data_IF_987141099019
#
_entry.id   IF_987141099019
#
_cell.length_a   1.000
_cell.length_b   1.000
_cell.length_c   1.000
_cell.angle_alpha   90.00
_cell.angle_beta   90.00
_cell.angle_gamma   90.00
#
_symmetry.space_group_name_H-M   'P 1'
#
loop_
_entity.id
_entity.type
_entity.pdbx_description
1 polymer ?
#
# COMPACT_ATOMS: atom_id res chain seq x y z
N UNK A 1 17.63 -1.63 13.64
CA UNK A 1 16.62 -2.26 13.04
C UNK A 1 16.73 -3.55 12.57
N UNK A 2 15.67 -4.75 12.96
CA UNK A 2 15.55 -5.71 12.51
C UNK A 2 14.85 -6.47 11.71
N UNK A 3 14.90 -7.23 10.15
CA UNK A 3 14.36 -7.64 9.18
C UNK A 3 12.89 -7.31 9.71
N UNK A 4 12.33 -7.82 10.59
CA UNK A 4 11.35 -7.81 10.88
C UNK A 4 10.41 -6.48 11.54
N UNK A 5 11.10 -5.21 12.11
CA UNK A 5 11.15 -3.80 12.13
C UNK A 5 10.97 -3.31 10.85
N UNK A 6 11.98 -3.27 10.04
CA UNK A 6 11.98 -2.73 8.64
C UNK A 6 10.58 -3.29 7.84
N UNK A 7 10.20 -4.40 7.79
CA UNK A 7 9.16 -4.97 7.61
C UNK A 7 7.86 -4.67 7.79
N UNK A 8 7.81 -4.43 9.16
CA UNK A 8 6.60 -3.33 9.65
C UNK A 8 6.59 -1.83 9.18
N UNK A 9 7.99 -1.50 9.48
CA UNK A 9 7.98 0.21 8.99
C UNK A 9 7.15 0.13 7.35
N UNK A 10 7.33 -0.55 6.17
CA UNK A 10 7.54 -0.49 5.58
C UNK A 10 5.57 -0.40 5.11
N UNK A 11 5.18 -2.23 6.11
CA UNK A 11 3.76 -2.48 5.85
C UNK A 11 2.71 -0.97 6.26
N UNK A 12 3.62 -0.05 7.03
CA UNK A 12 2.31 0.72 7.92
C UNK A 12 2.86 1.72 6.57
N UNK A 13 4.11 2.14 6.14
CA UNK A 13 4.31 3.38 5.51
C UNK A 13 3.34 3.13 3.88
N UNK A 14 3.11 1.53 3.79
CA UNK A 14 2.17 1.44 2.63
C UNK A 14 1.01 1.75 3.05
N UNK A 15 0.69 1.07 4.14
CA UNK A 15 -1.23 1.34 4.23
C UNK A 15 -1.15 2.71 4.10
N UNK A 16 -0.16 3.57 4.61
CA UNK A 16 -0.76 5.14 4.95
C UNK A 16 -1.09 5.73 3.46
N UNK A 17 -0.09 5.44 2.40
CA UNK A 17 0.10 5.72 0.98
C UNK A 17 -1.44 5.36 0.15
N UNK A 18 -1.57 3.52 0.92
CA UNK A 18 -2.81 3.30 0.38
C UNK A 18 -3.99 4.07 0.78
N UNK A 19 -4.22 4.45 1.77
CA UNK A 19 -5.40 5.75 2.61
C UNK A 19 -5.11 6.61 1.73
N UNK A 20 -4.39 7.18 1.34
CA UNK A 20 -3.97 8.62 0.90
C UNK A 20 -4.43 8.76 -0.58
N UNK A 21 -4.20 7.70 -1.30
CA UNK A 21 -4.69 7.40 -2.60
C UNK A 21 -6.04 6.83 -2.63
N UNK A 22 -6.68 6.74 -1.59
CA UNK A 22 -8.08 5.87 -1.80
C UNK A 22 -8.94 7.72 -1.77
N UNK A 23 -8.23 8.25 -0.56
CA UNK A 23 -9.01 9.77 -0.73
C UNK A 23 -8.26 10.96 -1.77
N UNK A 24 -7.67 10.60 -2.47
CA UNK A 24 -7.34 10.94 -3.93
C UNK A 24 -8.46 10.25 -5.10
N UNK A 25 -8.53 9.20 -5.10
CA UNK A 25 -9.56 8.66 -6.18
C UNK A 25 -11.06 9.41 -5.77
N UNK A 26 -11.50 9.25 -4.26
CA UNK A 26 -12.22 9.69 -4.01
C UNK A 26 -12.75 11.45 -4.53
N UNK A 27 -11.85 11.98 -4.43
CA UNK A 27 -11.85 13.45 -4.94
C UNK A 27 -11.57 13.64 -6.13
N UNK A 28 -10.87 12.80 -7.11
CA UNK A 28 -10.84 13.03 -8.37
C UNK A 28 -11.87 12.73 -9.16
N UNK A 29 -12.93 11.54 -8.16
CA UNK A 29 -14.24 11.17 -8.99
C UNK A 29 -15.39 12.16 -9.20
N UNK A 30 -14.95 13.47 -8.35
CA UNK A 30 -16.12 14.38 -8.17
C UNK A 30 -15.46 15.63 -9.45
N UNK A 31 -14.63 15.07 -10.12
CA UNK A 31 -14.17 16.83 -11.05
C UNK A 31 -14.07 15.56 -12.18
N UNK A 32 -14.77 16.62 -13.35
CA UNK A 32 -14.92 15.81 -14.78
C UNK A 32 -13.45 15.61 -15.53
N UNK A 33 -12.33 16.39 -15.14
CA UNK A 33 -10.91 16.44 -15.67
C UNK A 33 -10.19 16.00 -14.75
N UNK A 34 -10.35 14.26 -14.38
CA UNK A 34 -9.35 13.48 -13.30
C UNK A 34 -8.54 12.36 -13.64
N UNK A 35 -7.85 12.26 -13.14
CA UNK A 35 -6.85 10.99 -13.25
C UNK A 35 -7.32 9.89 -12.16
N UNK A 36 -8.10 9.17 -12.39
CA UNK A 36 -9.06 7.98 -11.56
C UNK A 36 -8.16 6.87 -11.88
N UNK A 37 -8.21 6.95 -13.23
CA UNK A 37 -7.62 5.47 -14.11
C UNK A 37 -5.89 5.19 -13.05
N UNK A 38 -4.91 6.54 -13.66
CA UNK A 38 -3.75 6.77 -12.83
C UNK A 38 -3.56 6.42 -11.40
N UNK A 39 -4.77 7.20 -10.87
CA UNK A 39 -4.20 6.67 -9.28
C UNK A 39 -4.95 5.57 -8.74
N UNK A 40 -5.85 4.61 -9.41
CA UNK A 40 -5.97 3.42 -9.42
C UNK A 40 -5.10 2.43 -9.85
N UNK A 41 -4.04 2.46 -11.05
CA UNK A 41 -3.06 2.05 -11.24
C UNK A 41 -2.16 2.02 -9.87
N UNK A 42 -1.93 3.10 -9.49
CA UNK A 42 -0.58 3.20 -8.00
C UNK A 42 -1.09 2.78 -7.18
N UNK A 43 -2.77 2.66 -7.04
CA UNK A 43 -3.17 1.82 -5.46
C UNK A 43 -3.16 1.01 -5.56
N UNK A 44 -3.51 0.11 -7.16
CA UNK A 44 -3.37 -1.80 -7.07
C UNK A 44 -1.80 -2.35 -6.77
N UNK A 45 -0.86 -1.55 -7.38
CA UNK A 45 0.46 -1.83 -7.01
C UNK A 45 1.04 -1.73 -5.05
N UNK A 46 0.43 -0.77 -5.02
CA UNK A 46 0.92 -0.60 -2.96
C UNK A 46 -0.09 -1.65 -2.83
N UNK A 47 -0.84 -1.86 -3.16
CA UNK A 47 -2.28 -2.98 -2.63
C UNK A 47 -1.21 -4.27 -2.81
N UNK A 48 -1.09 -4.86 -3.86
CA UNK A 48 0.08 -6.06 -3.87
C UNK A 48 1.53 -6.22 -3.73
N UNK A 49 1.97 -4.38 -3.43
CA UNK A 49 3.58 -4.78 -2.17
C UNK A 49 3.16 -4.63 -0.91
N UNK A 50 2.10 -4.52 -0.65
CA UNK A 50 1.29 -4.63 0.86
C UNK A 50 1.35 -5.56 1.41
N UNK A 51 0.14 -6.67 -0.03
CA UNK A 51 0.24 -7.86 0.06
C UNK A 51 1.21 -9.08 0.62
N UNK A 52 2.44 -8.67 -0.51
CA UNK A 52 3.96 -9.57 -0.79
C UNK A 52 4.71 -9.40 0.83
N UNK A 53 4.24 -8.09 1.06
CA UNK A 53 5.01 -7.76 2.35
C UNK A 53 4.54 -8.57 3.70
N UNK A 54 3.68 -8.62 3.69
CA UNK A 54 3.01 -9.46 4.13
C UNK A 54 3.06 -10.82 4.66
N UNK A 55 3.06 -11.93 3.31
CA UNK A 55 3.99 -12.66 2.96
C UNK A 55 5.02 -12.98 3.40
N UNK A 56 5.89 -11.84 3.03
CA UNK A 56 7.70 -12.26 3.90
C UNK A 56 6.88 -12.18 4.88
N UNK A 57 6.13 -11.05 5.52
CA UNK A 57 6.23 -10.92 7.42
C UNK A 57 5.80 -12.38 7.85
N UNK A 58 5.07 -12.85 7.28
CA UNK A 58 4.24 -14.44 7.81
C UNK A 58 5.47 -15.32 7.94
N UNK A 59 6.62 -15.32 6.78
CA UNK A 59 7.96 -16.43 6.16
C UNK A 59 8.58 -16.43 7.73
N UNK A 60 8.99 -14.86 7.52
CA UNK A 60 9.83 -14.67 8.95
C UNK A 60 9.47 -15.14 10.10
N UNK A 61 8.44 -15.15 10.64
CA UNK A 61 7.89 -15.09 11.58
C UNK A 61 7.87 -17.01 12.12
N UNK A 62 7.56 -17.20 11.15
CA UNK A 62 7.11 -18.89 10.80
C UNK A 62 8.48 -19.27 11.71
N UNK A 63 9.66 -18.73 10.76
CA UNK A 63 10.70 -19.52 10.78
C UNK A 63 11.72 -19.30 12.47
N UNK A 64 11.33 -18.52 13.11
CA UNK A 64 11.26 -17.49 14.35
C UNK A 64 11.22 -18.34 15.82
#
# INVERSE_FOLDING_TARGET
MTLLETLEYFLTETAADMESLSWEIREETNFEDNNVEGLSEVYDFNKELYDNLHQIKSIIEAQQ
#
